data_IF_592042830960
#
_entry.id   IF_592042830960
#
_cell.length_a   1.000
_cell.length_b   1.000
_cell.length_c   1.000
_cell.angle_alpha   90.00
_cell.angle_beta   90.00
_cell.angle_gamma   90.00
#
_symmetry.space_group_name_H-M   'P 1'
#
loop_
_entity.id
_entity.type
_entity.pdbx_description
1 polymer ?
#
# COMPACT_ATOMS: atom_id res chain seq x y z
N UNK A 1 28.40 4.02 0.47
CA UNK A 1 27.83 3.32 0.66
C UNK A 1 27.00 2.15 0.17
N UNK A 2 27.20 1.13 0.09
CA UNK A 2 26.56 -0.07 -1.27
C UNK A 2 25.69 0.38 -1.68
N UNK A 3 26.22 0.13 -3.09
CA UNK A 3 24.37 0.56 -4.27
C UNK A 3 23.50 -0.26 -3.91
N UNK A 4 23.88 -1.51 -3.19
CA UNK A 4 22.75 -2.63 -2.96
C UNK A 4 21.39 -2.00 -1.80
N UNK A 5 21.82 -1.39 -1.14
CA UNK A 5 20.84 -0.54 0.42
C UNK A 5 19.29 -0.01 -0.76
N UNK A 6 18.73 -0.97 -0.02
CA UNK A 6 17.23 -0.10 -0.26
C UNK A 6 17.13 0.87 0.54
N UNK A 7 16.63 1.48 0.59
CA UNK A 7 15.97 3.09 1.12
C UNK A 7 14.66 3.28 0.42
N UNK A 8 13.85 3.20 1.53
CA UNK A 8 12.11 3.89 1.34
C UNK A 8 11.79 5.23 1.71
N UNK A 9 11.72 6.40 1.43
CA UNK A 9 11.42 7.34 1.61
C UNK A 9 9.54 7.31 1.54
N UNK A 10 9.29 7.58 2.93
CA UNK A 10 7.72 7.37 2.85
C UNK A 10 7.23 7.90 4.27
N UNK A 11 5.74 7.81 4.39
CA UNK A 11 4.68 7.93 5.93
C UNK A 11 4.21 7.06 6.20
N UNK A 12 4.04 6.49 7.38
CA UNK A 12 3.14 5.37 8.03
C UNK A 12 1.94 6.24 7.68
N UNK A 13 1.58 6.93 7.62
CA UNK A 13 -0.13 7.24 7.96
C UNK A 13 0.03 7.00 6.02
N UNK A 14 0.42 6.56 5.41
CA UNK A 14 0.40 7.20 3.82
C UNK A 14 -0.15 5.76 3.30
N UNK A 15 -1.43 4.96 3.05
CA UNK A 15 -1.33 3.37 2.27
C UNK A 15 -0.66 3.67 0.94
N UNK A 16 -0.66 4.22 0.44
CA UNK A 16 0.73 4.14 -0.80
C UNK A 16 1.81 3.62 -0.08
N UNK A 17 2.19 4.53 1.01
CA UNK A 17 3.99 4.08 1.69
C UNK A 17 4.00 2.98 2.21
N UNK A 18 2.61 1.97 2.98
CA UNK A 18 2.41 0.94 3.46
C UNK A 18 3.00 -0.41 2.42
N UNK A 19 2.18 0.03 1.06
CA UNK A 19 2.48 -1.33 0.23
C UNK A 19 4.39 -1.92 0.22
N UNK A 20 4.97 -1.11 -0.36
CA UNK A 20 6.47 -1.54 -0.35
C UNK A 20 6.73 -1.41 0.99
N UNK A 21 6.51 -0.91 1.82
CA UNK A 21 6.85 -1.19 3.47
C UNK A 21 6.54 -2.77 3.49
N UNK A 22 4.98 -2.91 3.48
CA UNK A 22 4.22 -4.27 3.80
C UNK A 22 5.44 -5.52 3.41
N UNK A 23 5.97 -5.06 2.34
CA UNK A 23 6.54 -5.89 0.87
C UNK A 23 7.59 -6.45 1.53
N UNK A 24 8.48 -5.11 2.31
CA UNK A 24 9.99 -5.37 2.95
C UNK A 24 9.81 -5.83 3.91
N UNK A 25 8.73 -5.88 5.05
CA UNK A 25 8.65 -6.12 5.93
C UNK A 25 8.42 -8.04 5.82
N UNK A 26 7.50 -8.48 4.93
CA UNK A 26 7.51 -10.06 4.96
C UNK A 26 8.32 -10.68 4.00
N UNK A 27 9.38 -9.75 3.36
CA UNK A 27 10.37 -10.86 2.53
C UNK A 27 11.29 -10.41 3.33
N UNK A 28 11.27 -10.07 4.84
CA UNK A 28 12.84 -10.14 5.47
C UNK A 28 13.65 -9.33 4.73
N UNK A 29 13.33 -8.84 4.39
CA UNK A 29 14.75 -8.03 3.19
C UNK A 29 15.62 -6.73 4.46
N UNK A 30 16.45 -6.41 4.42
CA UNK A 30 16.79 -5.40 4.96
C UNK A 30 16.83 -4.24 4.12
N UNK A 31 15.96 -2.89 4.87
CA UNK A 31 16.21 -1.61 4.02
C UNK A 31 16.61 -0.94 4.81
N UNK A 32 16.83 0.81 4.63
CA UNK A 32 16.35 2.15 5.45
C UNK A 32 15.13 2.61 5.47
N UNK A 33 14.53 2.90 6.07
CA UNK A 33 13.04 4.09 5.79
C UNK A 33 13.67 5.27 6.29
N UNK A 34 12.99 6.07 5.56
CA UNK A 34 13.31 8.02 5.64
C UNK A 34 11.80 8.18 5.92
N UNK A 35 11.35 8.98 7.18
CA UNK A 35 10.10 9.63 7.44
C UNK A 35 10.08 10.73 6.05
N UNK A 36 8.93 10.76 5.45
CA UNK A 36 8.65 12.41 4.60
C UNK A 36 7.27 12.51 5.49
N UNK A 37 7.41 13.98 6.59
CA UNK A 37 6.31 14.22 6.90
C UNK A 37 5.27 14.99 6.62
N UNK A 38 4.10 14.57 6.09
CA UNK A 38 2.93 14.95 5.30
C UNK A 38 2.28 16.07 5.85
N UNK A 39 2.44 16.10 7.27
CA UNK A 39 1.98 16.90 7.88
C UNK A 39 2.13 18.47 7.92
N UNK A 40 3.67 18.38 7.80
CA UNK A 40 4.51 19.38 7.78
C UNK A 40 4.90 19.44 5.95
N UNK A 41 4.64 18.74 5.03
CA UNK A 41 4.38 19.19 3.64
C UNK A 41 5.83 18.96 2.99
N UNK A 42 6.69 18.37 3.94
CA UNK A 42 7.86 18.07 3.41
C UNK A 42 7.84 17.08 2.17
N UNK A 43 6.77 16.26 1.70
CA UNK A 43 6.97 15.92 0.31
C UNK A 43 6.80 17.27 -0.65
N UNK A 44 6.75 18.29 -0.32
CA UNK A 44 6.63 19.55 -1.39
C UNK A 44 7.67 20.37 -1.35
N UNK A 45 9.01 20.27 -0.38
CA UNK A 45 10.07 20.54 -0.30
C UNK A 45 11.19 20.48 -1.39
N UNK A 46 11.64 21.21 -1.56
CA UNK A 46 12.54 21.22 -3.17
C UNK A 46 13.27 19.79 -2.91
N UNK A 47 13.89 19.38 -1.88
CA UNK A 47 14.71 18.17 -1.70
C UNK A 47 13.68 16.99 -2.17
N UNK A 48 12.30 17.00 -1.75
CA UNK A 48 11.74 15.87 -1.99
C UNK A 48 11.37 15.94 -3.78
N UNK A 49 10.66 16.82 -4.02
CA UNK A 49 10.54 17.08 -5.35
C UNK A 49 11.29 17.04 -6.39
N UNK A 50 12.65 16.86 -6.04
CA UNK A 50 14.05 16.47 -6.87
C UNK A 50 14.17 15.01 -7.03
N UNK A 51 13.71 14.44 -6.16
CA UNK A 51 13.34 12.55 -6.00
C UNK A 51 11.69 12.23 -6.47
N UNK A 52 10.80 13.16 -5.92
CA UNK A 52 9.63 12.86 -6.75
C UNK A 52 9.11 13.84 -7.47
N UNK A 53 9.07 14.35 -8.61
CA UNK A 53 8.25 15.45 -9.28
C UNK A 53 6.60 15.55 -9.04
N UNK A 54 6.58 14.27 -8.39
CA UNK A 54 5.05 14.55 -8.15
C UNK A 54 4.33 15.24 -6.77
N UNK A 55 5.57 14.94 -5.99
CA UNK A 55 5.44 15.78 -4.91
C UNK A 55 4.47 14.99 -3.81
N UNK A 56 4.66 13.46 -3.60
CA UNK A 56 3.94 12.51 -2.62
C UNK A 56 5.28 11.13 -2.75
N UNK A 57 4.21 10.69 -2.00
CA UNK A 57 5.02 9.14 -1.27
C UNK A 57 4.11 7.89 -1.72
N UNK A 58 5.10 6.72 -1.53
CA UNK A 58 6.72 6.59 -1.37
C UNK A 58 7.22 6.94 -2.67
N UNK A 59 8.81 7.05 -2.34
CA UNK A 59 9.59 6.75 -2.81
C UNK A 59 10.95 5.89 -2.91
N UNK A 60 11.31 4.65 -3.68
CA UNK A 60 12.46 4.06 -3.51
C UNK A 60 13.76 4.24 -4.25
N UNK A 61 14.62 4.56 -3.50
CA UNK A 61 16.10 4.56 -4.00
C UNK A 61 16.54 3.26 -3.63
N UNK A 62 17.57 2.76 -4.88
CA UNK A 62 18.38 1.35 -5.41
C UNK A 62 19.17 1.25 -6.40
N UNK A 63 20.14 0.62 -5.88
CA UNK A 63 21.40 0.33 -7.52
C UNK A 63 21.04 1.95 -8.28
N UNK A 64 21.39 2.69 -7.69
CA UNK A 64 21.53 4.04 -8.64
C UNK A 64 20.07 4.21 -9.12
N UNK A 65 18.18 3.73 -8.98
CA UNK A 65 17.77 4.05 -9.42
C UNK A 65 16.50 5.09 -8.42
N UNK A 66 15.96 5.91 -8.76
CA UNK A 66 15.15 6.47 -8.01
C UNK A 66 13.46 6.16 -8.23
N UNK A 67 12.83 5.19 -7.67
CA UNK A 67 11.21 4.78 -8.25
C UNK A 67 10.32 5.80 -7.75
N UNK A 68 9.41 6.02 -8.08
CA UNK A 68 8.19 6.47 -7.50
C UNK A 68 6.85 5.50 -7.99
N UNK A 69 5.62 5.88 -7.17
CA UNK A 69 4.04 5.26 -7.91
C UNK A 69 4.77 3.53 -7.51
N UNK A 70 3.84 4.00 -5.94
CA UNK A 70 3.92 2.35 -4.82
C UNK A 70 4.09 0.74 -5.61
N UNK A 71 2.95 0.84 -6.60
CA UNK A 71 2.88 -0.06 -7.56
C UNK A 71 3.92 -0.59 -8.48
N UNK A 72 4.57 0.47 -9.25
CA UNK A 72 5.75 0.57 -9.47
C UNK A 72 7.07 0.10 -9.18
N UNK A 73 6.78 0.31 -7.30
CA UNK A 73 8.05 -0.02 -6.73
C UNK A 73 7.54 -1.42 -5.82
N UNK A 74 6.34 -1.97 -5.96
CA UNK A 74 6.06 -3.26 -5.62
C UNK A 74 6.75 -3.97 -7.12
N UNK A 75 6.27 -3.73 -8.01
CA UNK A 75 6.35 -4.44 -9.27
C UNK A 75 8.45 -4.40 -9.12
N UNK A 76 9.30 -3.44 -9.06
CA UNK A 76 10.39 -3.76 -9.32
C UNK A 76 10.91 -4.50 -7.73
N UNK A 77 10.33 -4.33 -6.65
CA UNK A 77 10.88 -5.55 -5.54
C UNK A 77 10.64 -7.05 -6.00
N UNK A 78 9.24 -6.98 -6.44
CA UNK A 78 9.20 -8.43 -7.05
C UNK A 78 9.68 -9.08 -7.75
N UNK A 79 10.10 -8.29 -9.47
CA UNK A 79 11.34 -8.87 -9.56
C UNK A 79 13.01 -8.67 -10.03
N UNK A 80 12.98 -7.99 -9.00
CA UNK A 80 14.66 -7.79 -8.33
C UNK A 80 14.92 -8.65 -7.26
N UNK A 81 14.28 -9.48 -6.40
CA UNK A 81 14.12 -10.06 -5.39
C UNK A 81 13.45 -11.48 -5.52
N UNK A 82 12.74 -11.66 -6.30
CA UNK A 82 11.91 -13.32 -6.49
C UNK A 82 11.02 -13.06 -5.56
N UNK A 83 10.77 -12.41 -4.22
CA UNK A 83 9.54 -12.79 -3.58
C UNK A 83 8.39 -11.35 -4.30
N UNK A 84 7.02 -12.41 -4.25
CA UNK A 84 5.89 -12.33 -4.15
C UNK A 84 5.33 -12.00 -5.51
N UNK A 85 6.22 -12.63 -6.00
CA UNK A 85 6.17 -12.50 -8.04
C UNK A 85 5.16 -13.95 -7.98
N UNK A 86 4.79 -13.81 -9.09
CA UNK A 86 3.85 -14.84 -9.63
C UNK A 86 4.51 -15.76 -10.18
N UNK A 87 4.52 -17.27 -9.76
CA UNK A 87 5.07 -18.26 -10.30
C UNK A 87 5.07 -18.55 -11.70
N UNK A 88 3.95 -18.02 -12.35
CA UNK A 88 3.84 -18.46 -13.82
C UNK A 88 4.08 -16.87 -14.49
N UNK A 89 3.98 -16.99 -15.86
CA UNK A 89 3.96 -15.52 -16.57
C UNK A 89 2.80 -14.97 -16.41
N UNK A 90 1.75 -15.85 -16.74
CA UNK A 90 0.23 -15.73 -16.58
C UNK A 90 -0.04 -14.97 -15.20
N UNK A 91 0.17 -15.58 -14.26
CA UNK A 91 0.21 -15.07 -12.43
C UNK A 91 0.86 -13.82 -12.63
N UNK A 92 1.66 -13.23 -13.09
CA UNK A 92 3.22 -11.98 -12.85
C UNK A 92 1.92 -10.99 -13.60
N UNK A 93 1.17 -11.18 -15.12
CA UNK A 93 0.39 -10.32 -15.64
C UNK A 93 -0.61 -10.25 -14.82
N UNK A 94 -1.58 -11.40 -14.33
CA UNK A 94 -2.47 -11.31 -13.21
C UNK A 94 -2.18 -10.31 -11.86
N UNK A 95 -1.01 -10.02 -11.57
CA UNK A 95 -0.77 -9.73 -10.64
C UNK A 95 -0.56 -7.81 -10.75
N UNK A 96 -0.30 -7.87 -11.54
CA UNK A 96 0.00 -6.43 -12.27
C UNK A 96 -1.53 -5.66 -13.03
N UNK A 97 -2.53 -6.62 -13.31
CA UNK A 97 -4.02 -6.28 -13.37
C UNK A 97 -4.34 -5.68 -12.16
N UNK A 98 -4.40 -6.61 -11.41
CA UNK A 98 -4.75 -6.38 -9.79
C UNK A 98 -3.75 -5.16 -9.77
N UNK A 99 -2.80 -4.71 -9.46
CA UNK A 99 -2.21 -3.18 -9.23
C UNK A 99 -3.06 -2.31 -10.20
N UNK A 100 -3.18 -2.70 -11.09
CA UNK A 100 -4.02 -1.61 -12.11
C UNK A 100 -5.70 -1.09 -11.49
N UNK A 101 -6.24 -2.58 -10.98
CA UNK A 101 -7.88 -2.55 -10.29
C UNK A 101 -7.21 -1.16 -9.00
N UNK A 102 -6.53 -2.21 -8.45
CA UNK A 102 -6.27 -1.41 -7.07
C UNK A 102 -5.85 0.22 -7.23
N UNK A 103 -5.37 0.50 -8.18
CA UNK A 103 -5.11 2.57 -8.50
C UNK A 103 -6.20 3.05 -8.84
N UNK A 104 -7.35 2.17 -9.74
CA UNK A 104 -8.73 2.60 -10.20
C UNK A 104 -9.26 2.31 -9.18
N UNK A 105 -9.77 1.73 -8.57
CA UNK A 105 -11.31 1.07 -8.28
C UNK A 105 -10.79 1.34 -6.84
N UNK A 106 -9.84 0.79 -6.52
CA UNK A 106 -9.62 0.31 -4.45
C UNK A 106 -9.37 1.59 -4.03
N UNK A 107 -8.52 3.17 -4.80
CA UNK A 107 -8.45 3.72 -4.27
C UNK A 107 -9.34 4.56 -3.76
N UNK A 108 -10.13 4.33 -4.27
CA UNK A 108 -11.92 5.10 -3.84
C UNK A 108 -11.63 4.76 -2.05
N UNK A 109 -11.16 3.73 -1.33
CA UNK A 109 -11.38 3.45 -0.37
C UNK A 109 -10.21 4.35 0.61
N UNK A 110 -8.78 4.52 -0.02
CA UNK A 110 -8.35 5.77 0.43
C UNK A 110 -8.96 7.24 0.50
N UNK A 111 -9.68 7.74 -0.64
CA UNK A 111 -10.35 8.62 -0.81
C UNK A 111 -11.49 9.04 0.22
N UNK A 112 -12.34 7.97 0.79
CA UNK A 112 -13.32 8.28 1.59
C UNK A 112 -12.54 8.42 2.89
N UNK A 113 -11.46 7.78 3.15
CA UNK A 113 -10.54 8.15 4.32
C UNK A 113 -10.24 9.63 4.22
N UNK A 114 -9.20 9.87 3.35
CA UNK A 114 -8.88 10.98 3.23
C UNK A 114 -9.74 12.14 3.66
N UNK A 115 -10.91 11.84 2.92
CA UNK A 115 -11.78 13.07 3.27
C UNK A 115 -12.51 12.77 4.74
N UNK A 116 -12.76 11.78 5.14
CA UNK A 116 -13.70 11.79 6.44
C UNK A 116 -12.54 11.80 7.44
N UNK A 117 -11.29 11.59 7.16
CA UNK A 117 -9.91 11.80 8.70
C UNK A 117 -9.54 13.34 8.56
N UNK A 118 -9.32 13.57 7.31
CA UNK A 118 -7.58 14.62 7.04
C UNK A 118 -8.48 15.86 6.79
N UNK A 119 -10.15 15.91 6.40
CA UNK A 119 -10.42 17.04 4.97
C UNK A 119 -12.10 16.84 5.62
N UNK A 120 -12.87 18.23 6.31
CA UNK A 120 -13.94 18.69 6.56
C UNK A 120 -14.23 19.15 5.31
N UNK A 121 -15.20 18.02 4.38
CA UNK A 121 -15.96 18.37 3.07
C UNK A 121 -17.48 18.18 2.94
N UNK A 122 -18.05 18.90 1.57
CA UNK A 122 -19.06 18.71 1.75
C UNK A 122 -19.75 17.05 1.87
N UNK A 123 -20.58 16.51 2.53
CA UNK A 123 -21.43 15.35 1.91
C UNK A 123 -21.22 14.27 0.42
N UNK A 124 -21.61 15.51 -0.38
CA UNK A 124 -21.85 15.30 -1.56
C UNK A 124 -20.48 14.44 -1.78
N UNK A 125 -19.31 14.71 -1.87
CA UNK A 125 -17.94 14.42 -1.70
C UNK A 125 -18.07 13.11 -1.47
N UNK A 126 -18.36 12.60 0.03
CA UNK A 126 -18.42 10.99 0.63
C UNK A 126 -19.59 10.48 -0.05
N UNK A 127 -20.68 10.74 -0.78
CA UNK A 127 -21.42 10.39 -1.74
C UNK A 127 -20.80 9.91 -2.86
N UNK A 128 -20.29 10.47 -3.68
CA UNK A 128 -19.58 10.31 -4.81
C UNK A 128 -18.61 9.33 -4.78
N UNK A 129 -17.54 9.17 -3.89
CA UNK A 129 -16.65 8.18 -3.69
C UNK A 129 -17.17 6.97 -2.88
N UNK A 130 -18.14 6.83 -2.07
CA UNK A 130 -18.46 5.65 -0.90
C UNK A 130 -18.83 4.55 -2.11
N UNK A 131 -19.84 4.95 -2.78
CA UNK A 131 -20.35 3.77 -3.74
C UNK A 131 -19.41 3.04 -4.20
N UNK A 132 -18.34 3.78 -5.19
CA UNK A 132 -17.12 3.37 -5.52
C UNK A 132 -16.22 2.63 -4.80
N UNK A 133 -15.86 2.26 -3.47
CA UNK A 133 -15.28 2.10 -2.15
C UNK A 133 -15.74 0.35 -2.40
N UNK A 134 -16.94 0.42 -2.08
CA UNK A 134 -18.06 -0.29 -1.55
C UNK A 134 -18.15 -1.64 -2.64
N UNK A 135 -18.26 -1.18 -4.14
CA UNK A 135 -17.90 -1.85 -5.11
C UNK A 135 -17.12 -2.54 -5.26
N UNK A 136 -15.76 -2.38 -5.15
CA UNK A 136 -14.39 -2.06 -5.20
C UNK A 136 -13.91 -3.91 -3.81
N UNK A 137 -14.62 -3.11 -2.99
CA UNK A 137 -14.88 -4.00 -1.81
C UNK A 137 -15.24 -5.62 -1.98
N UNK A 138 -16.56 -5.38 -2.92
CA UNK A 138 -17.36 -6.14 -2.65
C UNK A 138 -16.71 -7.15 -4.06
N UNK A 139 -16.11 -6.83 -4.77
CA UNK A 139 -15.91 -7.49 -6.19
C UNK A 139 -14.55 -7.80 -5.62
N UNK A 140 -13.34 -7.64 -4.76
CA UNK A 140 -12.41 -8.54 -4.32
C UNK A 140 -13.09 -9.76 -3.49
N UNK A 141 -14.46 -9.59 -2.55
CA UNK A 141 -14.81 -10.48 -2.00
C UNK A 141 -15.40 -11.77 -2.90
N UNK A 142 -16.14 -11.48 -4.00
CA UNK A 142 -16.44 -11.87 -4.70
C UNK A 142 -15.67 -12.74 -5.31
N UNK A 143 -14.36 -12.52 -5.86
CA UNK A 143 -13.28 -13.28 -6.31
C UNK A 143 -12.82 -14.16 -5.64
N UNK A 144 -12.73 -13.97 -4.50
CA UNK A 144 -11.85 -14.80 -3.18
C UNK A 144 -13.41 -15.69 -2.62
N UNK A 145 -13.93 -15.76 -3.16
CA UNK A 145 -15.15 -17.18 -3.14
C UNK A 145 -14.01 -17.98 -3.71
N UNK A 146 -13.97 -18.95 -2.72
CA UNK A 146 -12.98 -20.29 -2.90
C UNK A 146 -11.40 -20.22 -3.20
N UNK A 147 -11.34 -19.26 -3.27
CA UNK A 147 -9.80 -18.59 -3.29
C UNK A 147 -9.04 -17.85 -1.89
N UNK A 148 -7.66 -18.90 -1.31
CA UNK A 148 -6.71 -18.45 -0.73
C UNK A 148 -6.27 -16.89 -0.67
N UNK A 149 -5.78 -16.67 -2.16
CA UNK A 149 -5.29 -15.13 -2.92
C UNK A 149 -5.72 -14.47 -4.19
N UNK A 150 -5.33 -13.24 -4.19
CA UNK A 150 -5.74 -12.68 -5.40
C UNK A 150 -5.43 -13.55 -6.59
N UNK A 151 -4.32 -13.52 -6.73
CA UNK A 151 -3.49 -14.74 -7.74
C UNK A 151 -2.88 -16.00 -7.22
N UNK A 152 -3.24 -17.03 -7.74
CA UNK A 152 -2.00 -18.06 -8.07
C UNK A 152 -2.57 -18.86 -6.46
N UNK A 153 -1.77 -19.20 -5.86
CA UNK A 153 -1.32 -20.38 -4.73
C UNK A 153 -0.95 -19.69 -3.34
N UNK A 154 -0.60 -18.67 -3.65
CA UNK A 154 0.41 -17.59 -2.88
C UNK A 154 0.06 -16.33 -2.44
N UNK A 155 0.75 -15.43 -1.83
CA UNK A 155 0.63 -14.26 -1.70
C UNK A 155 1.49 -14.04 -3.08
N UNK A 156 1.03 -12.67 -3.38
CA UNK A 156 1.62 -11.99 -4.37
C UNK A 156 2.01 -10.66 -4.09
N UNK A 157 2.22 -9.79 -5.08
CA UNK A 157 2.16 -8.22 -4.94
C UNK A 157 0.82 -7.89 -5.17
N UNK A 158 -0.39 -8.49 -5.94
CA UNK A 158 -1.28 -8.03 -6.13
C UNK A 158 -2.17 -8.08 -4.37
N UNK A 159 -2.05 -9.07 -3.69
CA UNK A 159 -2.53 -9.24 -2.00
C UNK A 159 -1.56 -8.21 -1.36
N UNK A 160 -0.22 -8.05 -1.35
CA UNK A 160 0.31 -6.51 -0.74
C UNK A 160 -0.16 -5.72 -1.18
N UNK A 161 -0.25 -5.20 -2.81
CA UNK A 161 -0.98 -3.59 -3.05
C UNK A 161 -2.54 -3.39 -2.90
N UNK A 162 -3.58 -4.52 -3.05
CA UNK A 162 -5.10 -4.42 -2.67
C UNK A 162 -4.84 -3.95 -1.45
N UNK A 163 -4.66 -5.34 -0.17
CA UNK A 163 -4.59 -4.77 0.92
C UNK A 163 -4.27 -3.55 1.73
N UNK A 164 -2.99 -3.45 1.46
CA UNK A 164 -2.23 -1.86 1.35
C UNK A 164 -2.66 -0.72 1.06
N UNK A 165 -3.59 -0.69 0.05
CA UNK A 165 -4.32 0.45 0.07
C UNK A 165 -6.12 0.55 0.88
N UNK A 166 -6.38 -0.72 1.41
CA UNK A 166 -6.70 -1.18 2.42
C UNK A 166 -7.17 -0.95 4.12
N UNK A 167 -5.27 -1.03 4.22
CA UNK A 167 -5.35 -1.12 5.48
C UNK A 167 -5.69 -0.33 6.27
N UNK A 168 -6.18 1.02 6.36
CA UNK A 168 -7.09 2.07 7.36
C UNK A 168 -8.43 2.56 6.62
N UNK A 169 -9.15 1.29 6.21
CA UNK A 169 -10.70 1.32 5.88
C UNK A 169 -11.21 1.72 7.00
N UNK A 170 -10.98 1.14 7.83
CA UNK A 170 -11.97 1.22 9.06
C UNK A 170 -11.67 3.02 9.57
N UNK A 171 -10.68 3.32 9.24
CA UNK A 171 -10.55 5.09 9.44
C UNK A 171 -11.65 5.92 8.82
N UNK A 172 -12.16 5.42 6.99
CA UNK A 172 -13.09 6.04 7.09
C UNK A 172 -14.33 5.61 6.90
N UNK A 173 -14.95 4.71 7.93
CA UNK A 173 -15.94 4.17 8.50
C UNK A 173 -16.66 3.10 7.48
N UNK A 174 -15.38 1.92 6.95
CA UNK A 174 -15.91 1.17 6.12
C UNK A 174 -15.27 -0.16 6.77
N UNK A 175 -15.93 -1.44 6.31
CA UNK A 175 -15.76 -2.78 6.58
C UNK A 175 -16.07 -3.63 5.94
N UNK A 176 -15.39 -4.99 6.69
CA UNK A 176 -15.40 -6.41 5.75
C UNK A 176 -16.26 -6.97 6.53
N UNK A 177 -16.58 -6.77 7.44
CA UNK A 177 -17.85 -7.59 8.31
C UNK A 177 -18.78 -8.41 7.66
N UNK A 178 -19.15 -7.35 6.00
CA UNK A 178 -20.54 -8.64 5.23
C UNK A 178 -19.36 -8.89 4.34
N UNK A 179 -18.36 -9.24 3.79
CA UNK A 179 -17.50 -9.75 3.03
C UNK A 179 -16.59 -10.94 3.79
N UNK A 180 -17.09 -11.94 3.63
CA UNK A 180 -16.41 -13.03 4.82
C UNK A 180 -15.45 -13.61 3.72
N UNK A 181 -15.04 -13.19 2.41
CA UNK A 181 -14.09 -13.96 1.68
C UNK A 181 -12.78 -13.28 1.84
N UNK A 182 -12.80 -12.19 1.89
CA UNK A 182 -12.18 -10.66 1.51
C UNK A 182 -11.64 -10.82 3.16
N UNK A 183 -12.39 -10.51 4.14
CA UNK A 183 -11.72 -10.69 5.66
C UNK A 183 -11.26 -12.07 5.87
N UNK A 184 -11.42 -13.26 5.24
CA UNK A 184 -10.81 -14.42 5.70
C UNK A 184 -9.31 -14.25 4.78
N UNK A 185 -9.03 -13.88 3.44
CA UNK A 185 -8.05 -13.03 2.79
C UNK A 185 -6.98 -11.99 3.54
N UNK A 186 -8.02 -11.18 4.56
CA UNK A 186 -7.45 -10.14 5.24
C UNK A 186 -6.05 -10.73 6.57
N UNK A 187 -7.03 -11.75 7.01
CA UNK A 187 -6.96 -12.19 8.36
C UNK A 187 -5.17 -13.43 7.95
N UNK A 188 -5.32 -13.90 6.39
CA UNK A 188 -4.72 -15.20 6.07
C UNK A 188 -3.27 -14.14 5.70
N UNK A 189 -3.26 -12.83 5.04
CA UNK A 189 -2.43 -12.06 4.80
C UNK A 189 -1.74 -11.32 6.17
N UNK A 190 -2.48 -11.06 7.47
CA UNK A 190 -2.27 -10.70 8.72
C UNK A 190 -1.37 -11.58 9.92
N UNK A 191 -1.65 -13.09 8.98
CA UNK A 191 -1.03 -14.09 9.79
C UNK A 191 0.60 -14.51 9.15
N UNK A 192 0.79 -13.80 7.88
CA UNK A 192 2.32 -14.15 7.44
C UNK A 192 3.36 -13.64 8.40
N UNK A 193 4.56 -14.36 8.21
CA UNK A 193 5.60 -13.95 9.13
C UNK A 193 6.44 -12.54 8.59
N UNK A 194 6.51 -11.74 9.62
CA UNK A 194 7.05 -10.55 8.71
C UNK A 194 6.13 -9.23 8.89
N UNK A 195 4.46 -10.00 8.70
CA UNK A 195 3.51 -9.44 9.08
C UNK A 195 3.82 -7.73 10.22
N UNK A 196 3.05 -6.82 9.95
CA UNK A 196 3.29 -5.62 11.09
C UNK A 196 2.16 -4.60 10.41
N UNK A 197 1.60 -3.73 11.11
CA UNK A 197 0.66 -2.51 10.68
C UNK A 197 1.38 -1.20 10.52
N UNK A 198 1.01 -0.52 9.57
CA UNK A 198 1.69 0.85 9.46
C UNK A 198 2.76 1.66 10.37
N UNK A 199 1.61 1.51 11.93
CA UNK A 199 1.93 2.04 12.95
C UNK A 199 3.20 1.33 13.47
N UNK A 200 3.20 0.25 13.59
CA UNK A 200 4.06 -0.91 14.11
C UNK A 200 5.61 -1.08 13.32
N UNK A 201 5.53 -0.88 12.41
CA UNK A 201 6.89 -1.00 11.12
C UNK A 201 7.51 0.12 11.87
N UNK A 202 7.35 1.35 11.84
CA UNK A 202 8.36 2.65 11.82
C UNK A 202 8.46 2.44 13.51
N UNK A 203 9.87 3.04 14.00
CA UNK A 203 10.11 3.72 15.14
C UNK A 203 9.21 4.72 15.73
N UNK A 204 9.10 4.54 17.09
CA UNK A 204 8.33 5.15 17.81
C UNK A 204 8.99 6.83 18.36
N UNK A 205 10.29 6.58 17.59
CA UNK A 205 11.39 8.23 17.56
C UNK A 205 10.68 8.99 16.74
N UNK A 206 10.17 8.41 15.50
CA UNK A 206 10.08 9.08 14.47
C UNK A 206 9.06 10.26 14.24
N UNK A 207 9.62 11.49 13.82
CA UNK A 207 9.55 12.96 13.46
C UNK A 207 7.73 13.32 13.54
N UNK A 208 7.36 12.04 12.65
CA UNK A 208 5.41 11.93 12.44
C UNK A 208 4.71 12.06 13.48
N UNK A 209 5.53 11.29 14.63
CA UNK A 209 4.66 11.04 15.83
C UNK A 209 5.06 11.85 16.52
N UNK A 210 6.32 12.61 16.46
CA UNK A 210 6.40 13.60 17.59
C UNK A 210 4.94 14.72 17.78
N UNK A 211 4.17 14.82 18.42
CA UNK A 211 3.31 15.75 18.70
C UNK A 211 1.83 15.05 18.23
N UNK A 212 1.80 13.57 18.62
CA UNK A 212 -0.03 13.16 19.18
C UNK A 212 0.01 13.06 20.29
#
# INVERSE_FOLDING_TARGET
>A
MSEDRLVLHGSFTSSSSYKPMLFLALSGLPFSFRTVNLKNGVQKEPEHLARNRYGQVPVLQHRGLTLVMSNVILDYLARTTGHFEGGTEQERWQAREWLGFENDAIVNVARVRHFHRFRAVDPAVMDFFRPGAEAALDLVDRHLAGRDWLVGDRCTIADIGCFGRMVFMAEGGMSLDDRPHARAWRERLMALPGFALPYDLIPKKDAEFAGR
#
